data_IF_690942771225
#
_entry.id   IF_690942771225
#
_cell.length_a   1.000
_cell.length_b   1.000
_cell.length_c   1.000
_cell.angle_alpha   90.00
_cell.angle_beta   90.00
_cell.angle_gamma   90.00
#
_symmetry.space_group_name_H-M   'P 1'
#
loop_
_entity.id
_entity.type
_entity.pdbx_description
1 polymer ?
#
# COMPACT_ATOMS: atom_id res chain seq x y z
N UNK A 1 16.73 4.50 -4.51
CA UNK A 1 16.17 4.55 -6.35
C UNK A 1 14.75 4.80 -6.38
N UNK A 2 14.07 6.08 -6.24
CA UNK A 2 12.61 6.18 -6.17
C UNK A 2 12.64 7.68 -6.94
N UNK A 3 12.58 7.65 -8.56
CA UNK A 3 12.15 8.71 -9.43
C UNK A 3 11.06 8.73 -9.34
N UNK A 4 10.38 10.39 -9.43
CA UNK A 4 9.05 10.82 -9.16
C UNK A 4 8.73 11.38 -10.56
N UNK A 5 7.70 10.60 -11.16
CA UNK A 5 7.20 11.05 -12.20
C UNK A 5 5.71 11.68 -11.80
N UNK A 6 5.41 11.68 -10.54
CA UNK A 6 4.30 12.14 -10.50
C UNK A 6 3.84 13.98 -10.31
N UNK A 7 5.20 14.63 -10.34
CA UNK A 7 4.29 16.19 -10.88
C UNK A 7 3.82 16.20 -12.06
N UNK A 8 3.74 15.12 -12.89
CA UNK A 8 3.57 15.18 -13.99
C UNK A 8 1.37 14.51 -14.48
N UNK A 9 1.37 14.26 -13.21
CA UNK A 9 0.02 12.81 -13.05
C UNK A 9 -0.71 13.97 -12.39
N UNK A 10 -1.63 13.63 -12.66
CA UNK A 10 -2.86 14.25 -11.77
C UNK A 10 -3.11 13.39 -10.61
N UNK A 11 -2.96 12.40 -10.72
CA UNK A 11 -3.16 11.18 -9.33
C UNK A 11 -2.32 9.82 -9.71
N UNK A 12 -1.94 9.20 -8.75
CA UNK A 12 -1.10 8.03 -8.60
C UNK A 12 -1.45 6.93 -7.93
N UNK A 13 -1.85 5.49 -8.60
CA UNK A 13 -1.91 4.60 -7.71
C UNK A 13 -1.08 3.81 -6.92
N UNK A 14 -1.15 3.19 -6.49
CA UNK A 14 -0.05 2.25 -5.37
C UNK A 14 -0.21 0.96 -5.75
N UNK A 15 0.55 0.27 -5.84
CA UNK A 15 0.79 -1.31 -6.03
C UNK A 15 1.58 -2.20 -5.23
N UNK A 16 1.07 -2.84 -4.41
CA UNK A 16 1.50 -3.23 -3.04
C UNK A 16 1.59 -4.97 -3.44
N UNK A 17 2.26 -5.12 -3.16
CA UNK A 17 3.08 -6.92 -3.26
C UNK A 17 2.88 -7.55 -1.73
N UNK A 18 1.61 -8.07 -1.70
CA UNK A 18 1.53 -8.84 -0.25
C UNK A 18 2.61 -10.22 -0.14
N UNK A 19 2.92 -9.90 1.31
CA UNK A 19 4.10 -10.73 1.54
C UNK A 19 5.11 -10.08 1.58
N UNK A 20 5.37 -9.51 0.69
CA UNK A 20 6.49 -8.65 0.09
C UNK A 20 7.24 -7.25 0.42
N UNK A 21 5.88 -6.27 0.63
CA UNK A 21 6.52 -4.76 0.50
C UNK A 21 6.22 -4.67 2.09
N UNK A 22 7.86 -4.14 2.97
CA UNK A 22 7.16 -3.81 3.96
C UNK A 22 6.90 -2.55 4.43
N UNK A 23 6.03 -3.11 5.62
CA UNK A 23 5.08 -1.77 6.01
C UNK A 23 5.83 -0.13 5.93
N UNK A 24 6.57 -0.37 6.14
CA UNK A 24 7.47 0.73 6.66
C UNK A 24 8.21 1.44 5.47
N UNK A 25 7.98 0.94 4.21
CA UNK A 25 8.24 1.27 2.75
C UNK A 25 7.20 1.61 2.39
N UNK A 26 6.29 0.91 2.56
CA UNK A 26 4.75 1.65 2.17
C UNK A 26 4.46 3.20 2.69
N UNK A 27 4.67 2.90 3.85
CA UNK A 27 4.44 4.37 4.67
C UNK A 27 5.30 5.38 4.01
N UNK A 28 6.74 5.29 3.98
CA UNK A 28 7.74 6.21 3.60
C UNK A 28 7.13 6.66 2.16
N UNK A 29 7.05 5.55 1.51
CA UNK A 29 6.05 6.09 -0.03
C UNK A 29 5.42 7.02 -0.24
N UNK A 30 3.96 6.57 0.81
CA UNK A 30 3.04 7.48 1.22
C UNK A 30 3.52 8.95 0.99
N UNK A 31 4.12 8.88 2.82
CA UNK A 31 5.18 10.76 3.09
C UNK A 31 5.36 11.48 2.36
N UNK A 32 6.27 10.32 1.06
CA UNK A 32 7.12 11.09 0.61
C UNK A 32 6.01 11.45 -0.98
N UNK A 33 4.70 11.14 -1.38
CA UNK A 33 3.82 11.83 -2.27
C UNK A 33 3.27 12.47 -1.69
N UNK A 34 2.28 12.80 -0.24
CA UNK A 34 1.71 13.43 0.71
C UNK A 34 2.81 15.11 0.26
N UNK A 35 4.08 14.85 0.63
CA UNK A 35 4.97 15.79 1.04
C UNK A 35 4.84 16.93 -0.17
N UNK A 36 4.81 16.06 -1.22
CA UNK A 36 5.24 16.36 -3.32
C UNK A 36 3.25 17.28 -3.70
N UNK A 37 2.76 16.42 -2.60
CA UNK A 37 1.76 16.96 -3.30
C UNK A 37 0.22 16.31 -4.24
N UNK A 38 0.77 15.02 -4.30
CA UNK A 38 0.32 14.01 -4.99
C UNK A 38 -0.43 13.76 -4.48
N UNK A 39 -1.84 13.73 -5.45
CA UNK A 39 -2.94 13.53 -5.36
C UNK A 39 -2.62 11.36 -5.29
N UNK A 40 -3.07 10.44 -4.26
CA UNK A 40 -3.59 8.83 -4.18
C UNK A 40 -4.79 8.46 -4.93
N UNK A 41 -4.60 8.12 -5.91
CA UNK A 41 -6.69 7.72 -6.09
C UNK A 41 -6.60 6.21 -5.23
N UNK A 42 -5.79 5.90 -5.25
CA UNK A 42 -5.68 4.20 -4.49
C UNK A 42 -5.25 3.20 -4.35
N UNK A 43 -4.96 2.17 -4.24
CA UNK A 43 -4.10 1.33 -3.82
C UNK A 43 -4.40 -0.27 -4.61
N UNK A 44 -3.76 -0.83 -5.48
CA UNK A 44 -3.58 -2.38 -5.93
C UNK A 44 -3.35 -3.26 -4.89
N UNK A 45 -3.70 -4.37 -4.37
CA UNK A 45 -3.26 -5.06 -3.71
C UNK A 45 -2.88 -6.25 -4.94
N UNK A 46 -1.53 -7.05 -4.80
CA UNK A 46 -1.09 -7.58 -5.49
C UNK A 46 -0.42 -9.01 -5.30
N UNK A 47 -0.27 -10.21 -5.87
CA UNK A 47 0.23 -10.95 -5.36
C UNK A 47 -0.51 -12.04 -4.33
N UNK A 48 -1.77 -11.94 -4.50
CA UNK A 48 -2.87 -12.60 -4.00
C UNK A 48 -2.82 -14.18 -3.99
N UNK A 49 -2.87 -14.63 -3.19
CA UNK A 49 -2.41 -16.20 -3.31
C UNK A 49 -3.74 -16.77 -2.22
N UNK A 50 -4.50 -17.63 -2.63
CA UNK A 50 -5.42 -18.22 -1.57
C UNK A 50 -4.45 -19.08 -0.31
N UNK A 51 -3.73 -19.85 -0.69
CA UNK A 51 -2.74 -20.72 -0.02
C UNK A 51 -1.92 -19.88 1.24
N UNK A 52 -1.63 -18.44 1.02
CA UNK A 52 -0.78 -17.44 1.96
C UNK A 52 -1.66 -17.08 2.79
N UNK A 53 -3.19 -17.14 2.59
CA UNK A 53 -4.15 -16.70 3.73
C UNK A 53 -4.59 -17.79 4.33
N UNK A 54 -4.39 -19.29 4.54
CA UNK A 54 -4.70 -20.13 5.10
C UNK A 54 -4.27 -20.25 6.36
N UNK A 55 -3.06 -19.39 6.49
CA UNK A 55 -2.32 -19.05 8.07
C UNK A 55 -2.59 -17.89 8.72
N UNK A 56 -3.65 -16.91 7.99
CA UNK A 56 -3.70 -15.70 8.81
C UNK A 56 -5.29 -16.18 8.83
N UNK A 57 -5.40 -15.84 10.06
CA UNK A 57 -6.94 -16.49 10.53
C UNK A 57 -7.71 -14.46 9.72
N UNK A 58 -8.68 -14.66 9.40
CA UNK A 58 -9.27 -13.12 9.13
C UNK A 58 -10.34 -12.50 10.15
N UNK A 59 -10.66 -13.15 11.38
CA UNK A 59 -10.60 -12.35 12.40
C UNK A 59 -10.26 -12.22 13.01
N UNK A 60 -9.26 -11.02 13.56
CA UNK A 60 -8.13 -10.03 13.95
C UNK A 60 -8.64 -9.02 13.52
N UNK A 61 -9.24 -8.67 12.70
CA UNK A 61 -9.32 -6.79 11.89
C UNK A 61 -10.31 -6.37 12.61
N UNK A 62 -11.59 -6.99 13.33
CA UNK A 62 -11.99 -6.30 13.47
C UNK A 62 -12.82 -6.16 14.86
N UNK A 63 -11.71 -6.91 16.17
CA UNK A 63 -11.59 -6.78 17.27
C UNK A 63 -10.71 -5.56 17.63
N UNK A 64 -11.26 -4.03 17.05
CA UNK A 64 -10.42 -2.94 17.61
C UNK A 64 -11.28 -1.30 18.00
N UNK A 65 -11.99 -2.04 18.78
CA UNK A 65 -13.28 -1.11 19.11
C UNK A 65 -14.34 -1.62 20.27
N UNK A 66 -14.27 -1.47 21.20
CA UNK A 66 -14.34 -1.49 22.80
C UNK A 66 -13.72 -0.43 23.89
#
# INVERSE_FOLDING_TARGET
DIGLVAPLCHSVVIVIRMGRTPEHVLRRCVRMLQANHVAIAGAILAGYSEETMACVDPHDYYEGQR
#
